data_IF_471950564232
#
_entry.id   IF_471950564232
#
_cell.length_a   1.000
_cell.length_b   1.000
_cell.length_c   1.000
_cell.angle_alpha   90.00
_cell.angle_beta   90.00
_cell.angle_gamma   90.00
#
_symmetry.space_group_name_H-M   'P 1'
#
loop_
_entity.id
_entity.type
_entity.pdbx_description
1 polymer ?
#
# COMPACT_ATOMS: atom_id res chain seq x y z
N UNK A 1 -18.61 -23.45 -26.78
CA UNK A 1 -17.58 -22.92 -25.56
C UNK A 1 -16.06 -22.47 -25.62
N UNK A 2 -16.54 -20.64 -25.62
CA UNK A 2 -14.89 -20.00 -25.80
C UNK A 2 -14.24 -20.48 -24.46
N UNK A 3 -12.84 -20.27 -25.12
CA UNK A 3 -11.58 -20.52 -24.23
C UNK A 3 -11.59 -19.50 -22.90
N UNK A 4 -11.43 -19.08 -22.03
CA UNK A 4 -10.90 -18.65 -21.27
C UNK A 4 -9.40 -18.36 -21.21
N UNK A 5 -9.14 -17.22 -21.83
CA UNK A 5 -7.84 -16.43 -21.89
C UNK A 5 -7.92 -15.50 -20.77
N UNK A 6 -6.88 -16.98 -19.66
CA UNK A 6 -5.81 -16.40 -18.49
C UNK A 6 -5.16 -15.16 -18.87
N UNK A 7 -5.38 -14.41 -18.82
CA UNK A 7 -4.48 -13.42 -19.03
C UNK A 7 -3.02 -13.37 -17.62
N UNK A 8 -2.02 -14.31 -18.16
CA UNK A 8 -0.63 -14.21 -17.54
C UNK A 8 -0.12 -12.83 -17.17
N UNK A 9 -0.44 -11.92 -16.37
CA UNK A 9 0.03 -10.73 -16.17
C UNK A 9 1.39 -11.28 -15.49
N UNK A 10 2.28 -11.39 -16.06
CA UNK A 10 3.68 -11.51 -16.05
C UNK A 10 3.90 -11.10 -14.69
N UNK A 11 4.63 -11.48 -13.40
CA UNK A 11 4.33 -10.92 -11.81
C UNK A 11 6.15 -10.67 -11.72
N UNK A 12 5.64 -9.38 -12.22
CA UNK A 12 7.08 -8.52 -12.04
C UNK A 12 7.62 -8.33 -10.75
N UNK A 13 8.72 -8.67 -10.25
CA UNK A 13 8.79 -9.12 -8.96
C UNK A 13 9.59 -7.73 -8.77
N UNK A 14 8.89 -6.45 -8.36
CA UNK A 14 10.08 -5.83 -7.94
C UNK A 14 10.21 -5.67 -6.41
N UNK A 15 11.05 -5.47 -5.77
CA UNK A 15 11.85 -5.49 -4.57
C UNK A 15 11.05 -4.24 -4.04
N UNK A 16 10.68 -3.12 -4.53
CA UNK A 16 9.55 -2.16 -4.38
C UNK A 16 8.67 -1.90 -5.24
N UNK A 17 7.77 -1.93 -4.53
CA UNK A 17 5.92 -1.61 -5.28
C UNK A 17 5.69 0.45 -5.20
N UNK A 18 5.69 0.85 -6.25
CA UNK A 18 4.99 2.00 -6.51
C UNK A 18 3.92 2.21 -6.77
N UNK A 19 2.72 2.67 -6.11
CA UNK A 19 1.59 3.34 -6.13
C UNK A 19 1.37 4.55 -6.26
N UNK A 20 1.19 4.61 -7.51
CA UNK A 20 0.73 6.28 -8.12
C UNK A 20 -0.95 6.55 -7.78
N UNK A 21 -0.85 7.15 -7.10
CA UNK A 21 -2.98 7.83 -7.07
C UNK A 21 -3.22 8.41 -7.97
N UNK A 22 -4.62 8.57 -8.46
CA UNK A 22 -4.95 9.54 -9.24
C UNK A 22 -6.10 10.35 -8.55
N UNK A 23 -6.66 11.01 -9.31
CA UNK A 23 -7.61 12.20 -9.06
C UNK A 23 -8.20 11.97 -7.59
N UNK A 24 -7.27 12.62 -7.11
CA UNK A 24 -6.79 12.95 -5.73
C UNK A 24 -8.58 13.69 -4.61
N UNK A 25 -8.56 14.64 -5.53
CA UNK A 25 -9.09 15.66 -4.87
C UNK A 25 -10.66 14.76 -4.85
N UNK A 26 -11.08 14.29 -6.16
CA UNK A 26 -12.27 13.95 -6.51
C UNK A 26 -12.81 12.83 -5.33
N UNK A 27 -11.22 11.52 -5.00
CA UNK A 27 -11.30 10.26 -4.23
C UNK A 27 -11.60 11.01 -2.67
N UNK A 28 -10.77 11.97 -2.15
CA UNK A 28 -10.63 12.85 -1.32
C UNK A 28 -11.75 13.49 -0.70
N UNK A 29 -12.71 14.17 -1.66
CA UNK A 29 -13.65 14.67 -1.14
C UNK A 29 -15.19 13.75 -1.02
N UNK A 30 -15.17 12.61 -1.78
CA UNK A 30 -15.96 11.29 -1.72
C UNK A 30 -15.26 10.55 -0.36
N UNK A 31 -14.70 10.69 0.49
CA UNK A 31 -14.33 10.32 1.26
C UNK A 31 -13.71 9.06 1.11
N UNK A 32 -13.70 8.53 -0.15
CA UNK A 32 -13.34 6.81 -0.40
C UNK A 32 -11.99 6.41 0.22
N UNK A 33 -12.34 5.27 0.34
CA UNK A 33 -11.10 4.34 0.44
C UNK A 33 -10.55 3.63 -0.52
N UNK A 34 -9.27 3.73 -0.55
CA UNK A 34 -8.80 3.26 -2.05
C UNK A 34 -7.91 2.05 -2.03
N UNK A 35 -7.90 1.67 -2.88
CA UNK A 35 -6.84 -0.02 -3.01
C UNK A 35 -5.90 0.21 -3.74
N UNK A 36 -4.65 -0.57 -3.81
CA UNK A 36 -3.76 -0.56 -5.00
C UNK A 36 -4.00 -1.40 -5.69
N UNK A 37 -3.30 -1.93 -6.26
CA UNK A 37 -2.99 -3.28 -7.58
C UNK A 37 -2.61 -4.37 -6.52
N UNK A 38 -2.77 -5.27 -6.50
CA UNK A 38 -1.83 -6.59 -5.59
C UNK A 38 -0.53 -6.57 -6.17
N UNK A 39 0.28 -7.26 -5.55
CA UNK A 39 1.71 -7.65 -5.40
C UNK A 39 2.13 -8.63 -4.91
N UNK A 40 3.52 -8.91 -5.06
CA UNK A 40 3.98 -10.22 -4.48
C UNK A 40 5.41 -9.44 -4.11
N UNK A 41 5.75 -9.85 -2.63
CA UNK A 41 6.64 -9.16 -1.96
C UNK A 41 8.12 -10.43 -2.63
N UNK A 42 7.91 -11.62 -3.50
CA UNK A 42 9.22 -12.23 -4.63
C UNK A 42 8.24 -12.74 -4.81
N UNK A 43 9.02 -13.60 -6.25
CA UNK A 43 8.49 -14.48 -7.12
C UNK A 43 7.68 -15.56 -6.60
N UNK A 44 8.09 -15.83 -4.95
CA UNK A 44 7.26 -16.76 -4.30
C UNK A 44 6.66 -16.50 -3.31
N UNK A 45 6.59 -14.96 -3.02
CA UNK A 45 6.65 -14.45 -2.00
C UNK A 45 4.89 -14.04 -1.41
N UNK A 46 4.74 -13.43 -0.34
CA UNK A 46 3.15 -13.36 0.26
C UNK A 46 2.71 -12.28 -0.77
N UNK A 47 1.54 -12.25 -0.86
CA UNK A 47 0.50 -11.21 -1.76
C UNK A 47 0.04 -10.33 -1.16
N UNK A 48 0.20 -9.09 -1.20
CA UNK A 48 -0.47 -8.40 -0.67
C UNK A 48 -0.68 -7.11 -1.34
N UNK A 49 -1.21 -5.81 -0.88
CA UNK A 49 -1.69 -4.60 -1.43
C UNK A 49 -1.66 -3.47 -0.56
N UNK A 50 -1.90 -2.43 -0.82
CA UNK A 50 -1.75 -1.41 -0.40
C UNK A 50 -3.47 -0.69 0.16
N UNK A 51 -4.16 -0.21 1.33
CA UNK A 51 -5.21 0.47 1.19
C UNK A 51 -5.14 1.97 2.19
N UNK A 52 -5.71 2.55 1.47
CA UNK A 52 -5.30 4.57 2.11
C UNK A 52 -6.64 4.59 2.05
N UNK A 53 -7.35 5.92 3.04
CA UNK A 53 -7.81 6.63 3.87
C UNK A 53 -7.58 7.50 3.42
N UNK A 54 -7.88 8.94 2.50
CA UNK A 54 -7.07 10.14 2.01
C UNK A 54 -7.81 11.14 2.91
N UNK A 55 -8.73 11.21 4.02
CA UNK A 55 -9.13 11.79 4.75
C UNK A 55 -8.94 10.96 6.36
N UNK A 56 -8.07 10.75 6.49
CA UNK A 56 -7.25 9.86 7.39
C UNK A 56 -8.59 8.24 7.66
N UNK A 57 -8.31 7.39 9.27
CA UNK A 57 -8.52 7.10 9.70
C UNK A 57 -8.65 6.59 11.25
N UNK A 58 -9.36 6.58 11.97
CA UNK A 58 -9.37 6.38 13.61
C UNK A 58 -9.29 7.80 14.49
N UNK A 59 -7.88 7.53 15.20
CA UNK A 59 -7.85 9.22 15.87
C UNK A 59 -7.23 10.27 14.63
N UNK A 60 -7.06 9.64 13.15
CA UNK A 60 -6.06 10.93 12.12
C UNK A 60 -7.51 11.06 11.29
N UNK A 61 -8.30 10.73 11.43
CA UNK A 61 -9.37 11.15 10.61
C UNK A 61 -9.55 12.34 10.14
N UNK A 62 -9.83 12.91 9.25
CA UNK A 62 -10.10 14.49 9.38
C UNK A 62 -8.65 14.91 8.84
N UNK A 63 -7.14 14.52 9.46
CA UNK A 63 -6.21 15.01 9.71
C UNK A 63 -5.28 14.54 8.97
N UNK A 64 -4.92 13.81 8.78
CA UNK A 64 -3.82 12.72 8.27
C UNK A 64 -4.34 12.25 7.02
N UNK A 65 -3.29 11.69 6.19
CA UNK A 65 -3.31 10.03 5.01
C UNK A 65 -3.29 9.34 6.20
N UNK A 66 -4.05 8.20 6.47
CA UNK A 66 -3.65 7.02 6.70
C UNK A 66 -3.86 5.87 5.72
N UNK A 67 -2.36 5.05 6.03
CA UNK A 67 -1.63 3.95 5.02
C UNK A 67 -1.92 2.58 5.37
N UNK A 68 -2.41 1.89 4.92
CA UNK A 68 -2.14 0.20 5.48
C UNK A 68 -2.13 -0.69 4.62
N UNK A 69 -1.24 -2.21 5.05
CA UNK A 69 -0.53 -2.62 4.28
C UNK A 69 -1.72 -4.05 4.59
N UNK A 70 -2.08 -4.23 3.75
CA UNK A 70 -2.84 -5.76 3.59
C UNK A 70 -2.40 -7.14 3.06
N UNK A 71 -2.13 -7.98 4.01
CA UNK A 71 -1.82 -9.32 3.60
C UNK A 71 -3.09 -9.87 2.98
N UNK A 72 -2.98 -10.34 1.81
CA UNK A 72 -4.02 -11.17 0.83
C UNK A 72 -3.65 -12.77 0.86
N UNK A 73 -4.33 -14.03 0.71
CA UNK A 73 -4.34 -15.01 0.40
C UNK A 73 -3.61 -15.09 -1.02
N UNK A 74 -2.17 -15.43 -0.89
CA UNK A 74 -1.33 -16.15 -1.99
C UNK A 74 -1.56 -17.42 -2.65
N UNK A 75 -0.80 -17.69 -3.91
CA UNK A 75 -1.01 -18.85 -4.13
C UNK A 75 -0.12 -19.74 -3.46
N UNK A 76 1.48 -18.85 -2.82
CA UNK A 76 2.56 -19.60 -2.04
C UNK A 76 2.42 -19.56 -0.64
N UNK A 77 1.15 -19.09 0.04
CA UNK A 77 0.89 -19.03 1.28
C UNK A 77 1.26 -19.99 2.03
N UNK A 78 1.54 -21.62 1.68
CA UNK A 78 1.75 -22.94 2.09
C UNK A 78 3.41 -22.85 2.46
N UNK A 79 3.92 -22.36 1.53
CA UNK A 79 5.42 -22.17 1.77
C UNK A 79 5.95 -21.28 2.53
N UNK A 80 5.39 -20.24 3.07
CA UNK A 80 5.74 -19.20 3.62
C UNK A 80 4.98 -19.35 4.70
N UNK A 81 6.36 -18.68 5.87
CA UNK A 81 6.38 -18.74 7.19
C UNK A 81 5.40 -18.05 8.10
N UNK A 82 4.69 -18.57 8.62
CA UNK A 82 3.78 -17.67 9.41
C UNK A 82 4.01 -17.94 10.59
N UNK A 83 3.60 -16.57 11.11
CA UNK A 83 3.20 -14.96 10.88
C UNK A 83 3.88 -14.17 10.16
N UNK A 84 3.67 -13.09 9.93
CA UNK A 84 4.07 -12.33 8.34
C UNK A 84 5.35 -11.29 9.79
N UNK A 85 6.66 -11.53 9.36
CA UNK A 85 7.67 -11.30 10.04
C UNK A 85 8.72 -10.02 9.83
N UNK A 86 8.80 -9.78 8.45
CA UNK A 86 9.27 -8.84 7.94
C UNK A 86 8.43 -7.43 7.97
N UNK A 87 10.18 -6.82 7.67
CA UNK A 87 10.05 -5.05 8.34
C UNK A 87 9.43 -4.56 6.68
N UNK A 88 8.47 -3.61 6.63
CA UNK A 88 7.53 -2.90 6.01
C UNK A 88 8.19 -1.34 5.93
N UNK A 89 8.69 -0.91 4.76
CA UNK A 89 8.51 0.70 4.91
C UNK A 89 7.99 1.21 3.77
N UNK A 90 7.46 2.13 4.05
CA UNK A 90 5.97 2.86 3.45
C UNK A 90 6.63 4.27 3.05
N UNK A 91 6.78 5.00 1.79
CA UNK A 91 7.41 6.31 1.38
C UNK A 91 6.10 6.83 1.02
N UNK A 92 6.23 8.24 1.22
CA UNK A 92 5.38 9.11 0.78
C UNK A 92 6.38 9.75 -0.07
N UNK A 93 5.86 9.91 -1.26
CA UNK A 93 6.70 10.37 -2.45
C UNK A 93 6.43 12.10 -2.83
N UNK A 94 7.28 12.70 -2.25
CA UNK A 94 7.32 14.52 -3.06
C UNK A 94 7.76 14.22 -4.18
N UNK A 95 6.65 15.17 -4.88
CA UNK A 95 6.86 14.87 -6.50
C UNK A 95 7.55 16.28 -6.96
N UNK A 96 7.69 17.18 -6.08
CA UNK A 96 8.41 18.74 -6.67
C UNK A 96 9.83 18.87 -6.04
N UNK A 97 10.15 18.05 -4.83
CA UNK A 97 11.93 17.97 -4.49
C UNK A 97 11.71 16.20 -4.04
N UNK A 98 12.31 15.55 -4.63
CA UNK A 98 12.75 13.90 -4.79
C UNK A 98 13.66 13.62 -3.23
N UNK A 99 14.23 14.56 -2.67
CA UNK A 99 15.30 14.40 -1.61
C UNK A 99 14.45 15.04 0.00
N UNK A 100 12.52 15.58 -0.03
CA UNK A 100 12.24 15.15 0.61
C UNK A 100 10.81 13.80 1.17
N UNK A 101 11.23 12.94 0.76
CA UNK A 101 10.16 11.68 0.99
C UNK A 101 9.80 11.48 2.44
N UNK A 102 8.41 12.26 2.80
CA UNK A 102 8.04 11.49 3.77
C UNK A 102 8.03 9.80 4.02
N UNK A 103 8.50 9.33 5.20
CA UNK A 103 8.92 8.00 5.81
C UNK A 103 8.48 7.87 7.37
N UNK A 104 7.65 6.92 7.38
CA UNK A 104 7.49 6.44 9.01
C UNK A 104 8.44 5.53 9.14
N UNK A 105 8.41 5.26 10.58
CA UNK A 105 9.41 4.45 11.26
C UNK A 105 9.00 3.02 10.77
N UNK A 106 9.68 1.60 10.18
CA UNK A 106 9.88 0.28 10.34
C UNK A 106 8.05 -0.17 10.99
N UNK A 107 7.85 -1.07 9.85
CA UNK A 107 6.11 -1.15 10.43
C UNK A 107 6.51 -3.17 10.51
N UNK A 108 6.55 -3.50 11.84
CA UNK A 108 6.93 -4.29 12.22
C UNK A 108 5.72 -5.24 11.90
N UNK A 109 5.63 -6.63 11.47
CA UNK A 109 4.50 -7.21 10.49
C UNK A 109 3.13 -7.85 11.52
N UNK A 110 3.14 -7.84 12.85
CA UNK A 110 2.22 -7.66 13.79
C UNK A 110 1.50 -6.39 14.38
N UNK A 111 1.93 -5.34 13.98
CA UNK A 111 1.23 -3.67 14.35
C UNK A 111 0.72 -3.61 13.18
N UNK A 112 -0.77 -3.47 13.20
CA UNK A 112 -2.30 -2.84 12.61
C UNK A 112 -2.08 -1.37 12.66
N UNK A 113 -0.72 -0.92 13.19
CA UNK A 113 -0.27 0.66 13.23
C UNK A 113 -0.53 1.24 11.45
N UNK A 114 -1.43 2.01 11.37
CA UNK A 114 -1.37 2.96 9.92
C UNK A 114 -0.34 3.97 10.08
N UNK A 115 0.22 3.88 8.85
CA UNK A 115 1.36 4.69 9.03
C UNK A 115 0.47 5.88 8.83
N UNK A 116 1.21 7.10 9.34
CA UNK A 116 0.31 8.42 9.52
C UNK A 116 1.13 9.77 8.76
N UNK A 117 1.12 10.16 7.79
CA UNK A 117 1.22 11.23 7.09
C UNK A 117 0.68 12.53 7.31
N UNK A 118 1.21 13.28 7.87
CA UNK A 118 0.36 14.29 8.55
C UNK A 118 0.83 15.29 7.33
N UNK A 119 -0.62 15.76 6.78
CA UNK A 119 -0.93 17.00 5.43
C UNK A 119 0.35 18.30 6.35
N UNK A 120 1.20 19.03 5.18
CA UNK A 120 1.56 19.90 5.92
C UNK A 120 1.00 21.22 4.74
N UNK A 121 -0.17 21.78 4.74
CA UNK A 121 -0.68 22.92 3.95
C UNK A 121 0.60 23.85 3.73
N UNK A 122 1.15 23.88 2.71
CA UNK A 122 1.92 24.73 2.31
C UNK A 122 0.44 25.48 0.77
N UNK A 123 -0.23 26.83 0.65
CA UNK A 123 -0.80 27.18 0.54
C UNK A 123 -0.22 28.01 -0.80
#
# INVERSE_FOLDING_TARGET
MQQTQQTEQTQQTEETFVWRIRNYNDQYEKKQTISSRLFYTSRYGYKMRLKSHLNGNGDGKGTHLSLFVQITKGEYDALLEWPFKRKITLYLIDQIDQQRHMYDKPIQGTDKLPTRFRKTHKG
#
